data_IF_634904764782
#
_entry.id   IF_634904764782
#
_cell.length_a   1.000
_cell.length_b   1.000
_cell.length_c   1.000
_cell.angle_alpha   90.00
_cell.angle_beta   90.00
_cell.angle_gamma   90.00
#
_symmetry.space_group_name_H-M   'P 1'
#
loop_
_entity.id
_entity.type
_entity.pdbx_description
1 polymer ?
#
# COMPACT_ATOMS: atom_id res chain seq x y z
N UNK A 1 -67.75 -28.84 33.67
CA UNK A 1 -67.41 -29.06 32.95
C UNK A 1 -67.30 -27.50 32.34
N UNK A 2 -66.37 -26.44 32.29
CA UNK A 2 -66.63 -25.21 31.80
C UNK A 2 -64.60 -25.06 31.02
N UNK A 3 -64.84 -24.93 30.00
CA UNK A 3 -63.74 -24.47 28.89
C UNK A 3 -63.68 -23.31 28.77
N UNK A 4 -63.05 -22.52 29.46
CA UNK A 4 -62.65 -20.94 28.76
C UNK A 4 -61.69 -21.18 27.97
N UNK A 5 -61.91 -20.60 26.53
CA UNK A 5 -61.13 -20.68 25.32
C UNK A 5 -60.54 -19.35 25.71
N UNK A 6 -59.02 -18.93 25.98
CA UNK A 6 -58.57 -17.94 25.87
C UNK A 6 -57.67 -17.35 24.28
N UNK A 7 -58.33 -16.74 24.11
CA UNK A 7 -58.05 -16.30 22.33
C UNK A 7 -56.36 -15.32 22.75
N UNK A 8 -55.56 -15.98 22.36
CA UNK A 8 -54.26 -14.76 22.41
C UNK A 8 -54.15 -14.35 20.65
N UNK A 9 -54.33 -13.14 20.92
CA UNK A 9 -54.17 -12.25 19.89
C UNK A 9 -52.67 -11.84 19.61
N UNK A 10 -51.63 -12.90 18.94
CA UNK A 10 -50.51 -12.03 18.55
C UNK A 10 -50.44 -11.24 17.43
N UNK A 11 -50.78 -10.08 17.25
CA UNK A 11 -50.43 -9.22 16.53
C UNK A 11 -49.06 -8.76 16.33
N UNK A 12 -48.24 -9.53 15.69
CA UNK A 12 -46.72 -9.25 14.30
C UNK A 12 -46.80 -8.20 14.16
N UNK A 13 -46.45 -7.03 14.41
CA UNK A 13 -45.63 -5.97 13.89
C UNK A 13 -44.51 -6.46 13.27
N UNK A 14 -44.91 -6.61 11.74
CA UNK A 14 -43.91 -6.82 10.99
C UNK A 14 -43.54 -5.53 10.48
N UNK A 15 -42.54 -4.38 11.50
CA UNK A 15 -41.78 -3.42 11.37
C UNK A 15 -41.10 -4.08 9.65
N UNK A 16 -41.93 -3.57 8.22
CA UNK A 16 -40.61 -3.21 7.43
C UNK A 16 -39.89 -2.26 7.80
N UNK A 17 -39.05 -2.47 8.52
CA UNK A 17 -37.59 -1.17 8.04
C UNK A 17 -37.12 -1.64 7.04
N UNK A 18 -37.87 -0.81 5.91
CA UNK A 18 -36.91 -0.73 4.62
C UNK A 18 -35.84 0.50 4.60
N UNK A 19 -34.77 -0.36 5.07
CA UNK A 19 -33.85 0.52 5.40
C UNK A 19 -33.15 0.71 3.72
N UNK A 20 -33.45 2.50 3.37
CA UNK A 20 -33.48 3.04 2.26
C UNK A 20 -31.77 3.12 2.49
N UNK A 21 -31.36 2.18 1.70
CA UNK A 21 -29.59 2.30 1.54
C UNK A 21 -29.10 3.73 1.28
N UNK A 22 -28.72 4.57 1.81
CA UNK A 22 -28.36 5.87 1.51
C UNK A 22 -27.04 5.45 0.89
N UNK A 23 -27.01 6.19 -0.93
CA UNK A 23 -26.06 6.19 -1.55
C UNK A 23 -25.03 6.75 -0.79
N UNK A 24 -23.80 6.00 -1.18
CA UNK A 24 -22.51 6.50 -0.48
C UNK A 24 -21.76 7.46 -0.89
N UNK A 25 -21.61 8.12 -0.01
CA UNK A 25 -20.85 9.44 0.09
C UNK A 25 -19.40 9.09 0.11
N UNK A 26 -18.71 9.46 -0.39
CA UNK A 26 -16.79 9.32 -0.23
C UNK A 26 -16.37 10.58 0.84
N UNK A 27 -16.10 10.09 1.58
CA UNK A 27 -15.78 10.62 3.14
C UNK A 27 -14.35 11.50 2.80
N UNK A 28 -14.74 12.75 3.56
CA UNK A 28 -13.83 13.72 3.35
C UNK A 28 -12.24 13.11 3.64
N UNK A 29 -11.06 13.52 3.54
CA UNK A 29 -9.75 13.05 4.33
C UNK A 29 -9.08 12.47 2.91
N UNK A 30 -7.68 12.57 3.67
CA UNK A 30 -6.80 11.59 2.67
C UNK A 30 -6.90 9.62 2.70
N UNK A 31 -6.54 9.49 2.10
CA UNK A 31 -6.63 7.76 1.48
C UNK A 31 -5.45 7.32 0.63
N UNK A 32 -5.29 6.51 1.16
CA UNK A 32 -3.75 5.81 0.49
C UNK A 32 -3.92 4.20 0.22
N UNK A 33 -2.93 4.04 -0.22
CA UNK A 33 -2.90 2.46 -1.07
C UNK A 33 -1.89 2.38 -1.60
N UNK A 34 -1.48 0.94 -2.31
CA UNK A 34 -0.24 0.56 -3.36
C UNK A 34 -0.85 -0.32 -4.62
N UNK A 35 -0.72 0.43 -5.30
CA UNK A 35 -1.06 0.00 -6.76
C UNK A 35 -0.61 -1.79 -6.85
N UNK A 36 -1.63 -2.71 -7.16
CA UNK A 36 -1.50 -4.44 -7.53
C UNK A 36 0.18 -4.48 -8.43
N UNK A 37 0.57 -3.84 -8.84
CA UNK A 37 1.91 -3.78 -9.73
C UNK A 37 3.36 -3.08 -8.56
N UNK A 38 2.89 -3.19 -7.51
CA UNK A 38 3.86 -2.46 -5.85
C UNK A 38 4.99 -1.34 -6.43
N UNK A 39 4.72 -0.50 -7.61
CA UNK A 39 5.39 0.16 -7.99
C UNK A 39 5.05 1.76 -7.53
N UNK A 40 3.77 2.08 -7.56
CA UNK A 40 3.11 3.31 -6.85
C UNK A 40 2.37 3.44 -5.54
N UNK A 41 2.44 4.26 -5.00
CA UNK A 41 1.65 4.73 -4.25
C UNK A 41 0.52 5.43 -4.43
N UNK A 42 -0.86 5.67 -4.18
CA UNK A 42 -1.81 5.98 -5.00
C UNK A 42 -2.54 7.20 -3.43
N UNK A 43 -2.57 8.19 -3.56
CA UNK A 43 -3.20 8.97 -2.83
C UNK A 43 -4.81 9.64 -3.06
N UNK A 44 -5.62 9.72 -2.58
CA UNK A 44 -6.78 10.52 -2.80
C UNK A 44 -7.05 11.12 -2.00
N UNK A 45 -7.21 12.26 -2.06
CA UNK A 45 -7.47 13.59 -1.24
C UNK A 45 -9.01 13.88 -1.87
N UNK A 46 -9.92 13.90 -0.89
CA UNK A 46 -10.75 14.70 -0.72
C UNK A 46 -11.25 15.37 0.15
N UNK A 47 -11.70 16.54 -0.21
CA UNK A 47 -11.52 18.52 0.52
C UNK A 47 -13.37 18.84 0.28
N UNK A 48 -13.39 19.12 1.65
CA UNK A 48 -14.55 20.06 2.12
C UNK A 48 -14.74 21.13 1.03
N UNK A 49 -13.70 21.69 0.54
CA UNK A 49 -13.78 23.11 -0.79
C UNK A 49 -15.02 22.09 -1.79
N UNK A 50 -14.57 20.77 -1.95
CA UNK A 50 -14.83 20.24 -4.10
C UNK A 50 -13.90 20.39 -4.22
N UNK A 51 -12.49 21.16 -4.37
CA UNK A 51 -11.23 20.89 -4.79
C UNK A 51 -10.86 19.10 -4.31
N UNK A 52 -10.15 18.80 -4.87
CA UNK A 52 -9.57 17.33 -4.84
C UNK A 52 -8.22 17.30 -5.26
N UNK A 53 -7.95 15.91 -4.92
CA UNK A 53 -6.85 15.70 -5.85
C UNK A 53 -6.54 14.04 -5.40
N UNK A 54 -5.75 14.03 -6.65
CA UNK A 54 -5.67 12.25 -7.23
C UNK A 54 -3.40 12.33 -6.85
N UNK A 55 -2.86 11.28 -6.51
CA UNK A 55 -1.64 11.09 -6.14
C UNK A 55 -1.13 9.59 -6.73
N UNK A 56 -0.06 10.19 -7.36
CA UNK A 56 0.72 9.18 -8.06
C UNK A 56 2.47 8.99 -7.68
N UNK A 57 2.92 8.35 -6.51
CA UNK A 57 3.67 8.64 -5.89
C UNK A 57 4.67 7.67 -5.99
N UNK A 58 6.01 7.90 -6.90
CA UNK A 58 6.35 6.46 -7.54
C UNK A 58 7.51 5.95 -6.61
N UNK A 59 7.28 4.67 -6.46
CA UNK A 59 8.00 3.90 -4.80
C UNK A 59 9.58 3.87 -5.86
N UNK A 60 9.76 3.27 -6.94
CA UNK A 60 11.37 3.55 -7.65
C UNK A 60 11.70 4.88 -7.95
N UNK A 61 13.17 4.97 -7.58
CA UNK A 61 13.44 6.04 -7.12
C UNK A 61 13.40 7.08 -5.87
N UNK A 62 13.08 5.82 -4.80
CA UNK A 62 12.53 6.69 -3.24
C UNK A 62 11.30 7.79 -3.03
N UNK A 63 10.28 7.62 -3.97
CA UNK A 63 9.06 8.09 -3.60
C UNK A 63 9.30 9.84 -3.71
N UNK A 64 10.49 10.41 -4.55
CA UNK A 64 10.65 11.79 -5.06
C UNK A 64 10.00 12.33 -6.15
N UNK A 65 9.29 11.24 -7.10
CA UNK A 65 8.82 11.37 -8.26
C UNK A 65 7.00 11.22 -7.89
N UNK A 66 6.35 12.42 -7.66
CA UNK A 66 5.09 12.54 -7.74
C UNK A 66 4.07 13.04 -8.92
N UNK A 67 2.99 12.87 -9.55
CA UNK A 67 2.16 13.58 -10.42
C UNK A 67 0.27 13.26 -9.52
N UNK A 68 0.14 14.59 -9.41
CA UNK A 68 -1.07 15.38 -9.26
C UNK A 68 -1.78 15.50 -10.17
N UNK A 69 -3.07 15.18 -9.72
CA UNK A 69 -4.15 15.22 -11.02
C UNK A 69 -5.54 15.65 -10.34
N UNK A 70 -5.52 16.89 -10.25
CA UNK A 70 -6.64 17.87 -9.36
C UNK A 70 -8.52 17.31 -10.50
N UNK A 71 -9.46 17.59 -9.33
CA UNK A 71 -10.37 16.53 -9.99
C UNK A 71 -11.76 17.45 -8.88
N UNK A 72 -13.02 18.03 -9.14
CA UNK A 72 -14.09 18.63 -8.51
C UNK A 72 -14.99 17.90 -8.01
N UNK A 73 -16.05 18.27 -7.21
CA UNK A 73 -17.20 17.20 -7.03
C UNK A 73 -18.17 17.28 -8.26
N UNK A 74 -18.05 18.01 -9.46
CA UNK A 74 -18.61 17.47 -10.80
C UNK A 74 -18.13 16.29 -11.48
N UNK A 75 -16.66 15.97 -11.32
CA UNK A 75 -15.92 14.69 -11.62
C UNK A 75 -16.44 13.35 -10.51
N UNK A 76 -17.08 13.42 -9.44
CA UNK A 76 -17.48 12.30 -8.69
C UNK A 76 -18.76 11.87 -8.98
N UNK A 77 -19.70 10.64 -9.26
CA UNK A 77 -20.93 10.00 -9.41
C UNK A 77 -21.08 8.92 -8.38
N UNK A 78 -21.78 9.24 -7.42
CA UNK A 78 -21.94 8.04 -6.94
C UNK A 78 -23.44 7.55 -6.72
N UNK A 79 -23.39 6.00 -6.47
CA UNK A 79 -25.02 5.23 -7.48
C UNK A 79 -24.69 4.04 -6.01
N UNK A 80 -25.73 3.93 -5.32
CA UNK A 80 -25.56 2.65 -4.19
C UNK A 80 -24.52 2.78 -3.35
N UNK A 81 -23.84 1.66 -3.33
CA UNK A 81 -22.42 1.39 -2.60
C UNK A 81 -21.49 1.58 -3.34
N UNK A 82 -21.09 2.63 -4.68
CA UNK A 82 -20.07 2.88 -5.27
C UNK A 82 -19.88 4.18 -5.63
N UNK A 83 -18.82 5.29 -5.86
CA UNK A 83 -18.78 6.18 -6.26
C UNK A 83 -17.43 5.87 -7.50
N UNK A 84 -17.53 6.68 -8.54
CA UNK A 84 -16.86 6.69 -9.50
C UNK A 84 -16.57 8.31 -9.67
N UNK A 85 -14.49 8.57 -9.85
CA UNK A 85 -14.38 9.02 -10.00
C UNK A 85 -14.00 9.58 -11.39
N UNK A 86 -14.03 10.55 -12.24
CA UNK A 86 -13.42 10.31 -13.78
C UNK A 86 -12.27 11.62 -13.57
N UNK A 87 -11.49 11.78 -14.22
CA UNK A 87 -10.18 12.41 -14.68
C UNK A 87 -9.43 12.54 -15.74
N UNK A 88 -8.84 13.43 -16.45
CA UNK A 88 -7.86 13.25 -17.07
C UNK A 88 -5.97 13.15 -16.65
N UNK A 89 -5.70 12.31 -17.52
CA UNK A 89 -4.52 12.12 -17.37
C UNK A 89 -3.41 12.68 -17.75
N UNK A 90 -3.69 13.28 -19.44
CA UNK A 90 -2.84 13.49 -20.17
C UNK A 90 -3.75 13.93 -21.37
N UNK A 91 -3.90 14.33 -22.15
CA UNK A 91 -4.78 15.10 -23.47
C UNK A 91 -6.06 14.51 -24.03
N UNK A 92 -5.97 13.01 -24.47
CA UNK A 92 -6.10 12.07 -24.67
C UNK A 92 -6.35 10.76 -23.72
N UNK A 93 -5.87 10.78 -22.58
CA UNK A 93 -5.83 9.77 -21.98
C UNK A 93 -7.18 10.04 -20.60
N UNK A 94 -8.18 9.34 -20.31
CA UNK A 94 -9.33 9.16 -19.34
C UNK A 94 -8.36 8.54 -18.10
N UNK A 95 -9.07 8.40 -17.55
CA UNK A 95 -8.65 7.59 -16.05
C UNK A 95 -10.57 8.11 -15.21
N UNK A 96 -10.77 6.01 -15.27
CA UNK A 96 -11.75 6.43 -13.63
C UNK A 96 -11.35 5.51 -12.99
N UNK A 97 -11.96 6.11 -11.53
CA UNK A 97 -11.42 5.28 -10.77
C UNK A 97 -12.61 4.82 -9.92
N UNK A 98 -12.90 3.69 -9.71
CA UNK A 98 -14.61 3.38 -9.54
C UNK A 98 -14.00 2.72 -7.85
N UNK A 99 -14.42 3.48 -6.55
CA UNK A 99 -14.41 2.78 -5.18
C UNK A 99 -15.24 2.30 -4.67
N UNK A 100 -15.65 1.59 -4.02
CA UNK A 100 -16.67 0.68 -3.07
C UNK A 100 -16.11 0.53 -1.69
N UNK A 101 -17.19 0.44 -0.48
CA UNK A 101 -16.94 0.55 0.56
C UNK A 101 -15.94 -1.48 0.65
N UNK A 102 -15.10 -1.38 1.33
CA UNK A 102 -14.43 -2.78 1.51
C UNK A 102 -14.32 -2.89 3.42
N UNK A 103 -15.15 -3.79 4.44
CA UNK A 103 -14.63 -4.04 5.66
C UNK A 103 -15.06 -2.11 5.86
N UNK A 104 -15.01 -2.47 7.43
CA UNK A 104 -15.92 -0.88 7.89
C UNK A 104 -15.26 0.03 7.67
N UNK A 105 -13.58 0.51 7.21
CA UNK A 105 -13.20 1.71 6.92
C UNK A 105 -12.14 1.86 5.78
N UNK A 106 -12.47 0.68 5.06
CA UNK A 106 -11.28 0.86 3.84
C UNK A 106 -12.03 0.93 2.53
N UNK A 107 -11.71 1.40 1.20
CA UNK A 107 -11.64 1.54 0.19
C UNK A 107 -11.23 0.47 -0.77
N UNK A 108 -11.55 -0.69 -1.22
CA UNK A 108 -11.30 -1.26 -2.81
C UNK A 108 -11.63 -0.13 -3.83
N UNK A 109 -10.52 -0.35 -4.64
CA UNK A 109 -10.71 0.31 -5.94
C UNK A 109 -10.43 -0.32 -6.96
N UNK A 110 -11.12 -0.08 -8.00
CA UNK A 110 -10.43 -0.56 -9.75
C UNK A 110 -10.14 1.18 -10.28
N UNK A 111 -8.59 1.31 -10.91
CA UNK A 111 -8.29 1.90 -11.63
C UNK A 111 -8.31 1.42 -12.86
N UNK A 112 -8.88 2.31 -13.77
CA UNK A 112 -8.92 1.92 -15.10
C UNK A 112 -8.76 3.36 -16.48
N UNK A 113 -7.50 3.12 -17.06
CA UNK A 113 -7.59 4.47 -18.17
C UNK A 113 -7.69 3.99 -19.60
N UNK A 114 -8.39 4.75 -20.17
CA UNK A 114 -8.76 4.66 -21.74
C UNK A 114 -7.92 5.91 -22.37
N UNK A 115 -7.41 5.28 -23.58
CA UNK A 115 -6.94 6.67 -24.88
C UNK A 115 -7.85 6.15 -26.03
N UNK A 116 -8.87 6.99 -25.96
CA UNK A 116 -9.95 7.16 -26.94
C UNK A 116 -10.82 6.01 -26.75
N UNK A 117 -10.77 5.18 -27.50
CA UNK A 117 -11.27 3.76 -27.00
C UNK A 117 -10.80 2.46 -26.60
N UNK A 118 -9.78 2.60 -26.64
CA UNK A 118 -8.47 1.45 -26.20
C UNK A 118 -8.61 1.60 -24.90
N UNK A 119 -8.87 0.70 -24.14
CA UNK A 119 -8.05 0.44 -22.78
C UNK A 119 -6.43 0.32 -22.71
N UNK A 120 -6.24 1.44 -22.12
CA UNK A 120 -4.06 1.69 -22.14
C UNK A 120 -4.00 1.33 -20.27
N UNK A 121 -5.03 1.31 -19.52
CA UNK A 121 -4.35 -0.19 -18.34
C UNK A 121 -5.70 -0.39 -17.41
N UNK A 122 -5.27 -1.28 -16.25
CA UNK A 122 -6.66 -1.40 -15.66
C UNK A 122 -6.20 -2.07 -14.20
N UNK A 123 -5.90 -1.46 -13.00
CA UNK A 123 -5.71 -2.10 -11.93
C UNK A 123 -6.21 -1.96 -10.85
N UNK A 124 -6.16 -3.07 -9.40
CA UNK A 124 -6.43 -2.74 -8.06
C UNK A 124 -5.69 -2.47 -7.07
N UNK A 125 -6.37 -2.04 -6.26
CA UNK A 125 -5.58 -1.54 -4.75
C UNK A 125 -6.92 -1.33 -4.06
N UNK A 126 -6.18 -1.39 -2.89
CA UNK A 126 -7.04 -0.83 -1.29
C UNK A 126 -6.42 0.66 -0.80
N UNK A 127 -7.91 1.53 -0.68
CA UNK A 127 -7.33 2.68 0.70
C UNK A 127 -7.67 2.86 1.70
N UNK A 128 -6.67 3.02 2.55
CA UNK A 128 -6.82 3.25 4.15
C UNK A 128 -7.43 4.49 4.11
N UNK A 129 -7.39 5.36 5.19
CA UNK A 129 -7.88 6.22 5.46
C UNK A 129 -6.61 6.92 6.30
N UNK A 130 -6.21 7.72 6.42
CA UNK A 130 -4.95 8.80 7.52
C UNK A 130 -5.75 9.80 8.02
N UNK A 131 -5.13 9.88 9.05
CA UNK A 131 -5.50 11.04 10.10
C UNK A 131 -4.55 11.91 9.73
N UNK A 132 -3.46 12.22 9.25
CA UNK A 132 -3.17 13.39 8.93
C UNK A 132 -1.95 13.06 8.02
N UNK A 133 -1.04 12.68 7.59
CA UNK A 133 0.17 12.56 6.73
C UNK A 133 -0.08 11.26 5.70
N UNK A 134 0.76 11.53 4.99
CA UNK A 134 0.86 10.30 4.36
C UNK A 134 1.80 9.58 4.67
N UNK A 135 2.37 8.11 3.98
CA UNK A 135 3.46 7.45 4.60
C UNK A 135 4.50 7.72 3.53
N UNK A 136 4.26 8.21 2.30
CA UNK A 136 5.20 8.73 1.62
C UNK A 136 5.76 9.89 1.69
N UNK A 137 4.88 10.65 2.67
CA UNK A 137 5.49 11.97 3.12
C UNK A 137 6.18 12.07 4.51
N UNK A 138 5.46 11.28 5.47
CA UNK A 138 6.54 10.46 6.67
C UNK A 138 7.67 10.17 6.27
N UNK A 139 7.78 9.21 5.01
CA UNK A 139 8.76 8.13 4.84
C UNK A 139 9.99 9.24 4.43
N UNK A 140 9.54 10.29 3.39
CA UNK A 140 10.81 11.34 3.01
C UNK A 140 10.84 12.04 3.95
N UNK A 141 10.21 12.62 4.67
CA UNK A 141 10.74 13.25 6.20
C UNK A 141 11.55 12.83 7.55
N UNK A 142 11.20 11.17 7.02
CA UNK A 142 12.27 10.65 8.36
C UNK A 142 13.53 9.79 7.44
N UNK A 143 13.20 9.67 6.54
CA UNK A 143 14.45 8.92 5.25
C UNK A 143 15.07 9.45 4.15
N UNK A 144 14.54 10.52 3.64
CA UNK A 144 15.33 11.46 2.99
C UNK A 144 16.59 11.28 2.46
N UNK A 145 17.09 11.54 3.88
CA UNK A 145 18.51 12.06 3.66
C UNK A 145 19.43 10.69 3.29
N UNK A 146 18.64 9.09 4.11
CA UNK A 146 19.19 8.06 3.61
C UNK A 146 19.12 7.73 1.73
N UNK A 147 18.16 7.94 1.08
CA UNK A 147 17.76 7.94 -0.09
C UNK A 147 18.58 9.07 -0.63
N UNK A 148 18.93 9.96 -0.47
CA UNK A 148 19.86 11.18 -0.41
C UNK A 148 21.39 10.77 -0.95
N UNK A 149 21.59 9.49 -0.10
CA UNK A 149 23.22 9.49 0.02
C UNK A 149 23.42 7.87 -0.57
N UNK A 150 21.87 7.40 -0.81
CA UNK A 150 22.18 6.33 -1.47
C UNK A 150 22.26 6.34 -3.32
N UNK A 151 21.35 7.43 -3.58
CA UNK A 151 21.56 8.34 -4.83
C UNK A 151 23.60 8.79 -4.96
N UNK A 152 24.24 8.97 -4.29
CA UNK A 152 25.46 9.82 -4.18
C UNK A 152 26.70 8.18 -4.11
N UNK A 153 26.46 6.90 -3.59
CA UNK A 153 27.12 6.39 -3.47
C UNK A 153 26.92 4.96 -3.80
N UNK A 154 27.79 4.93 -4.89
CA UNK A 154 28.08 3.50 -5.75
C UNK A 154 28.34 1.97 -4.59
N UNK A 155 27.18 1.10 -4.30
CA UNK A 155 28.10 0.29 -3.37
C UNK A 155 27.85 -1.13 -4.04
N UNK A 156 28.95 -2.15 -3.81
CA UNK A 156 29.28 -3.49 -4.77
C UNK A 156 27.59 -4.31 -4.56
N UNK A 157 27.65 -4.88 -5.58
CA UNK A 157 26.05 -5.52 -5.82
C UNK A 157 26.37 -6.86 -4.83
N UNK A 158 25.47 -7.25 -4.26
CA UNK A 158 24.24 -6.96 -3.89
C UNK A 158 23.89 -5.84 -3.20
N UNK A 159 24.82 -5.50 -2.11
CA UNK A 159 24.64 -4.51 -1.33
C UNK A 159 24.13 -2.83 -1.68
N UNK A 160 23.16 -2.57 -0.59
CA UNK A 160 23.23 -1.09 -1.06
C UNK A 160 21.72 -0.52 -0.24
N UNK A 161 20.96 0.29 -0.44
CA UNK A 161 19.64 0.43 -0.28
C UNK A 161 18.63 -0.13 -1.26
N UNK A 162 17.54 -0.34 -1.05
CA UNK A 162 16.67 -1.13 -1.78
C UNK A 162 15.54 -1.03 -1.67
N UNK A 163 14.10 -0.37 -2.05
CA UNK A 163 12.92 0.42 -1.58
C UNK A 163 12.03 -0.59 -2.70
N UNK A 164 10.94 -1.00 -1.85
CA UNK A 164 9.22 -1.69 -3.23
C UNK A 164 8.82 -1.87 -1.66
N UNK A 165 8.01 -2.97 -2.24
CA UNK A 165 6.72 -3.74 -1.43
C UNK A 165 6.99 -4.53 -0.88
N UNK A 166 6.82 -5.26 0.19
CA UNK A 166 6.28 -6.20 1.22
C UNK A 166 5.24 -6.49 1.16
N UNK A 167 4.20 -8.17 1.40
CA UNK A 167 3.00 -8.44 1.66
C UNK A 167 3.29 -8.50 3.12
N UNK A 168 2.30 -7.85 3.90
CA UNK A 168 2.74 -7.94 5.51
C UNK A 168 1.14 -7.75 6.41
N UNK A 169 0.86 -8.53 6.61
CA UNK A 169 -0.38 -8.83 7.42
C UNK A 169 -1.49 -8.68 6.46
N UNK A 170 -1.41 -9.50 5.10
CA UNK A 170 -2.00 -9.86 4.17
C UNK A 170 -2.44 -8.20 3.55
N UNK A 171 -1.87 -7.25 3.68
CA UNK A 171 -1.66 -5.82 2.78
C UNK A 171 -0.05 -5.50 2.60
N UNK A 172 0.04 -5.22 1.38
CA UNK A 172 1.16 -4.62 0.55
C UNK A 172 1.77 -3.51 1.51
N UNK A 173 2.53 -3.74 2.06
CA UNK A 173 3.59 -2.59 2.76
C UNK A 173 4.67 -1.59 2.15
N UNK A 174 5.02 -0.57 2.21
CA UNK A 174 6.27 -0.23 1.35
C UNK A 174 7.22 -0.58 2.68
N UNK A 175 8.27 -1.31 2.00
CA UNK A 175 9.20 -1.66 2.18
C UNK A 175 11.21 -1.26 2.08
N UNK A 176 11.58 -1.05 2.66
CA UNK A 176 12.90 -0.50 2.51
C UNK A 176 14.24 -1.50 3.46
N UNK A 177 15.08 -2.28 2.75
CA UNK A 177 16.01 -2.41 3.05
C UNK A 177 17.19 -2.01 2.74
N UNK A 178 18.13 -2.01 3.75
CA UNK A 178 19.52 -1.85 4.43
C UNK A 178 20.50 -3.09 4.19
N UNK A 179 21.05 -3.36 3.24
CA UNK A 179 21.90 -4.41 2.93
C UNK A 179 23.60 -3.96 3.13
N UNK A 180 24.32 -4.25 4.23
CA UNK A 180 25.36 -3.80 4.02
C UNK A 180 26.50 -4.78 3.94
N UNK A 181 27.41 -4.28 3.76
CA UNK A 181 28.51 -5.38 3.51
C UNK A 181 28.82 -6.03 4.96
N UNK A 182 29.92 -4.80 5.95
CA UNK A 182 30.57 -5.22 7.21
C UNK A 182 29.47 -4.61 8.05
N UNK A 183 28.45 -3.58 8.21
CA UNK A 183 27.62 -3.03 8.55
C UNK A 183 26.28 -3.61 8.90
N UNK A 184 25.43 -3.27 10.00
CA UNK A 184 24.39 -3.57 10.62
C UNK A 184 23.52 -2.98 9.56
N UNK A 185 22.61 -4.43 8.98
CA UNK A 185 21.67 -4.38 7.94
C UNK A 185 20.26 -4.19 8.60
N UNK A 186 19.16 -3.81 8.15
CA UNK A 186 17.70 -3.71 8.42
C UNK A 186 16.90 -3.61 6.95
N UNK A 187 15.58 -4.78 7.43
CA UNK A 187 14.87 -4.63 6.48
C UNK A 187 13.12 -3.75 7.84
N UNK A 188 12.71 -2.78 7.16
CA UNK A 188 11.68 -1.84 7.50
C UNK A 188 9.98 -1.80 6.70
N UNK A 189 9.40 -1.92 7.38
CA UNK A 189 7.77 -2.03 6.54
C UNK A 189 7.53 -0.92 7.36
N UNK A 190 6.42 -0.16 6.21
CA UNK A 190 6.07 1.13 6.79
C UNK A 190 4.16 1.03 6.61
N UNK A 191 3.63 0.28 7.92
CA UNK A 191 2.02 0.47 8.01
C UNK A 191 1.36 1.68 7.70
N UNK A 192 0.72 1.97 6.26
CA UNK A 192 -0.38 2.37 6.17
C UNK A 192 -1.47 2.68 7.29
N UNK A 193 -2.19 4.03 7.60
CA UNK A 193 -3.40 3.38 8.51
C UNK A 193 -3.45 4.08 9.82
N UNK A 194 -2.30 3.84 10.23
CA UNK A 194 -1.55 4.29 11.58
C UNK A 194 -1.20 6.14 12.14
N UNK A 195 -1.69 6.87 13.20
CA UNK A 195 -1.53 7.76 13.55
C UNK A 195 -0.22 8.18 13.62
N UNK A 196 0.59 7.33 14.25
CA UNK A 196 2.17 7.67 13.94
C UNK A 196 2.65 6.80 12.57
N UNK A 197 3.69 7.67 12.81
CA UNK A 197 4.79 7.02 11.43
C UNK A 197 4.88 5.47 12.44
N UNK A 198 4.25 4.39 12.05
CA UNK A 198 4.63 2.67 12.02
C UNK A 198 5.47 1.99 11.30
N UNK A 199 6.24 2.29 12.05
CA UNK A 199 7.81 1.18 10.80
C UNK A 199 7.93 0.13 12.10
N UNK A 200 7.80 -1.38 11.08
CA UNK A 200 7.88 -2.31 12.02
C UNK A 200 9.57 -2.71 11.27
N UNK A 201 10.63 -3.09 12.00
CA UNK A 201 12.24 -3.31 11.65
C UNK A 201 12.70 -4.58 12.38
N UNK A 202 13.44 -5.25 11.52
CA UNK A 202 14.19 -6.22 11.82
C UNK A 202 15.42 -5.79 11.31
N UNK A 203 16.57 -6.20 12.73
CA UNK A 203 17.84 -5.54 12.23
C UNK A 203 18.30 -7.09 12.26
N UNK A 204 20.19 -6.93 11.04
CA UNK A 204 20.90 -8.27 11.32
C UNK A 204 22.22 -7.86 11.00
N UNK A 205 22.86 -8.48 11.56
CA UNK A 205 24.50 -8.21 11.51
C UNK A 205 25.17 -9.09 9.99
N UNK A 206 26.21 -8.45 9.65
CA UNK A 206 26.64 -8.74 8.41
C UNK A 206 26.99 -10.67 8.63
N UNK A 207 27.55 -11.64 9.41
CA UNK A 207 28.20 -12.41 9.68
C UNK A 207 26.46 -13.34 9.76
N UNK A 208 25.08 -12.90 9.69
CA UNK A 208 23.91 -13.40 9.38
C UNK A 208 23.55 -13.45 8.18
N UNK A 209 23.99 -12.80 6.85
CA UNK A 209 24.28 -13.27 5.69
C UNK A 209 24.82 -13.72 4.90
N UNK A 210 24.24 -14.90 4.28
CA UNK A 210 24.91 -15.94 3.57
C UNK A 210 24.04 -15.79 1.90
N UNK A 211 25.21 -15.31 0.74
CA UNK A 211 25.84 -14.88 -0.15
C UNK A 211 25.77 -16.18 -1.09
N UNK A 212 24.71 -16.50 -1.73
CA UNK A 212 25.52 -17.73 -2.96
C UNK A 212 24.49 -17.89 -4.06
N UNK A 213 25.44 -17.24 -4.72
CA UNK A 213 25.32 -16.69 -6.13
C UNK A 213 24.23 -15.59 -6.50
N UNK A 214 23.20 -15.92 -7.17
CA UNK A 214 21.87 -14.86 -6.67
C UNK A 214 21.02 -15.45 -5.85
N UNK A 215 21.35 -15.87 -4.82
CA UNK A 215 20.71 -16.24 -3.45
C UNK A 215 21.01 -15.50 -2.29
N UNK A 216 20.72 -14.75 -1.68
CA UNK A 216 20.93 -14.14 -0.41
C UNK A 216 19.72 -14.44 0.78
N UNK A 217 20.24 -15.43 1.66
CA UNK A 217 19.71 -15.55 2.94
C UNK A 217 20.27 -15.20 4.04
N UNK A 218 19.29 -14.41 4.47
CA UNK A 218 19.43 -12.93 6.36
C UNK A 218 18.73 -13.63 7.40
N UNK A 219 19.25 -13.74 8.41
CA UNK A 219 18.76 -14.17 9.78
C UNK A 219 18.77 -13.18 10.81
N UNK A 220 17.76 -12.64 10.93
CA UNK A 220 17.25 -11.52 11.53
C UNK A 220 17.11 -11.50 12.93
N UNK A 221 17.40 -10.57 13.91
CA UNK A 221 17.29 -10.64 15.13
C UNK A 221 15.44 -10.44 15.92
N UNK A 222 14.56 -10.21 14.68
CA UNK A 222 13.21 -9.94 15.15
C UNK A 222 12.30 -11.36 15.21
N UNK A 223 11.88 -11.83 16.34
CA UNK A 223 11.12 -12.55 16.64
C UNK A 223 10.21 -13.34 15.88
N UNK A 224 9.33 -12.30 15.41
CA UNK A 224 7.47 -12.37 14.92
C UNK A 224 8.07 -11.60 13.50
N UNK A 225 8.70 -11.15 13.12
CA UNK A 225 8.29 -9.99 12.08
C UNK A 225 9.85 -10.40 11.05
N UNK A 226 9.77 -10.94 9.97
CA UNK A 226 11.14 -11.55 9.07
C UNK A 226 12.73 -11.55 10.08
N UNK A 227 11.86 -12.86 10.62
CA UNK A 227 13.27 -13.30 11.40
C UNK A 227 13.89 -14.34 10.29
N UNK A 228 13.65 -14.24 9.11
CA UNK A 228 14.02 -14.85 7.85
C UNK A 228 13.71 -14.31 6.92
N UNK A 229 14.66 -13.94 6.02
CA UNK A 229 14.32 -13.45 4.67
C UNK A 229 15.07 -14.24 3.54
N UNK A 230 14.78 -14.59 2.98
CA UNK A 230 15.13 -15.34 1.53
C UNK A 230 15.11 -14.33 0.00
N UNK A 231 15.89 -14.05 -0.18
CA UNK A 231 15.64 -13.18 -1.86
C UNK A 231 16.77 -13.54 -2.92
N UNK A 232 15.92 -13.38 -4.07
CA UNK A 232 16.42 -13.68 -5.28
C UNK A 232 16.94 -12.70 -5.96
N UNK A 233 18.21 -12.40 -6.47
CA UNK A 233 18.65 -11.37 -7.42
C UNK A 233 18.28 -11.52 -9.10
N UNK A 234 16.84 -10.71 -9.30
CA UNK A 234 16.53 -11.10 -10.51
C UNK A 234 17.44 -10.10 -11.31
N UNK A 235 18.15 -9.01 -11.13
CA UNK A 235 18.35 -8.11 -11.89
C UNK A 235 19.38 -7.59 -11.27
N UNK A 236 20.29 -6.53 -11.66
CA UNK A 236 21.36 -5.23 -10.96
C UNK A 236 20.71 -4.69 -10.03
N UNK A 237 19.25 -4.66 -10.40
CA UNK A 237 18.81 -3.42 -9.35
C UNK A 237 17.02 -4.03 -8.97
N UNK A 238 17.14 -5.40 -9.23
CA UNK A 238 15.99 -5.73 -8.28
C UNK A 238 15.66 -7.12 -7.52
N UNK A 239 15.51 -7.11 -6.59
CA UNK A 239 15.61 -8.10 -5.92
C UNK A 239 14.14 -8.78 -5.24
N UNK A 240 13.60 -9.82 -4.93
CA UNK A 240 12.80 -10.49 -4.67
C UNK A 240 12.56 -11.75 -3.62
N UNK A 241 11.93 -12.21 -3.35
CA UNK A 241 11.42 -13.37 -2.62
C UNK A 241 10.45 -13.16 -1.26
N UNK A 242 11.07 -13.50 -0.12
CA UNK A 242 10.40 -13.72 1.03
C UNK A 242 10.92 -13.62 2.48
N UNK A 243 9.85 -13.06 3.36
CA UNK A 243 9.93 -12.76 4.47
C UNK A 243 9.02 -14.08 5.30
N UNK A 244 9.70 -14.39 6.64
CA UNK A 244 9.17 -15.33 7.66
C UNK A 244 9.12 -15.23 9.22
N UNK A 245 8.52 -15.47 9.75
CA UNK A 245 9.10 -15.73 11.27
C UNK A 245 9.17 -17.54 11.08
N UNK A 246 10.14 -18.15 12.56
CA UNK A 246 9.76 -19.10 13.06
C UNK A 246 8.51 -19.32 14.17
N UNK A 247 8.00 -19.91 14.15
CA UNK A 247 6.89 -20.56 15.57
C UNK A 247 7.00 -21.55 15.74
N UNK A 248 7.34 -22.67 16.78
CA UNK A 248 7.23 -23.34 16.84
C UNK A 248 8.09 -24.69 15.92
N UNK A 249 9.38 -24.20 15.54
CA UNK A 249 9.94 -24.89 14.20
C UNK A 249 9.19 -24.74 12.84
N UNK A 250 7.94 -24.00 12.43
CA UNK A 250 7.45 -24.20 11.48
C UNK A 250 7.57 -22.52 10.82
N UNK A 251 7.39 -22.84 9.79
CA UNK A 251 7.09 -21.04 8.93
C UNK A 251 6.13 -20.34 9.14
N UNK A 252 5.78 -18.78 9.58
CA UNK A 252 4.76 -18.69 9.81
C UNK A 252 4.65 -17.05 9.73
N UNK A 253 3.83 -15.95 9.28
CA UNK A 253 3.28 -15.02 8.75
C UNK A 253 4.79 -14.85 7.84
N UNK A 254 4.42 -15.45 6.89
CA UNK A 254 5.29 -15.36 5.42
C UNK A 254 4.71 -14.25 4.67
N UNK A 255 5.52 -13.35 3.64
CA UNK A 255 5.55 -12.34 3.23
C UNK A 255 6.16 -12.64 1.79
N UNK A 256 5.36 -11.78 0.65
CA UNK A 256 6.38 -11.64 -0.28
C UNK A 256 6.94 -10.26 -0.40
N UNK A 257 8.14 -10.12 -1.15
CA UNK A 257 8.62 -9.11 -0.94
C UNK A 257 9.63 -8.60 -2.24
N UNK A 258 8.97 -8.01 -2.58
CA UNK A 258 10.25 -7.14 -4.19
C UNK A 258 10.32 -5.93 -3.83
N UNK A 259 12.20 -5.66 -4.05
CA UNK A 259 12.86 -4.40 -3.78
C UNK A 259 13.19 -3.76 -5.18
N UNK A 260 13.47 -2.58 -5.29
CA UNK A 260 14.29 -1.84 -6.29
C UNK A 260 15.43 -1.14 -5.76
N UNK A 261 16.75 -1.33 -5.98
CA UNK A 261 18.34 -0.60 -6.20
C UNK A 261 17.66 0.96 -6.02
N UNK A 262 18.21 1.61 -5.16
CA UNK A 262 18.31 3.35 -5.17
C UNK A 262 19.53 3.04 -5.95
N UNK A 263 19.35 3.53 -7.33
CA UNK A 263 20.58 3.38 -8.09
C UNK A 263 21.17 5.50 -7.67
N UNK A 264 22.68 4.84 -8.17
CA UNK A 264 23.46 6.80 -8.04
C UNK A 264 22.65 7.26 -8.94
N UNK A 265 22.03 8.80 -9.18
CA UNK A 265 21.90 9.68 -10.25
C UNK A 265 22.57 9.23 -11.40
N UNK A 266 22.52 9.28 -12.65
CA UNK A 266 23.41 9.46 -13.45
C UNK A 266 24.11 10.83 -13.78
N UNK A 267 25.27 11.06 -13.62
CA UNK A 267 25.40 12.15 -13.88
C UNK A 267 24.92 12.76 -15.07
N UNK A 268 24.04 13.62 -15.43
CA UNK A 268 23.47 14.15 -16.65
C UNK A 268 24.30 15.52 -17.53
#
# INVERSE_FOLDING_TARGET
MRISLLLFFVALFSLNSHSIASTLELPTGLWEGISEDGLTFRLLQINESGEHSFFEVAILGGLKKARRTPFTNDDIVCIENRCTIKTIIESDVTRTITLSPYLDTDLKVLESSFKGKESYMSRTYQLIKQEAKSTPRKFLEKRGQLIANAEQNTTEHPFGTWIGVMQYLDRPELALLQLNEDEQGSLRVYRKGSKTFNEVQSSFSANNISIDGKVIEIEASHTTFASNIILFVQADNIISGYTYAIHKGYPAAMGAIKLYRIEPAQAQ
#
